data_IF_261299900494
#
_entry.id   IF_261299900494
#
_cell.length_a   1.000
_cell.length_b   1.000
_cell.length_c   1.000
_cell.angle_alpha   90.00
_cell.angle_beta   90.00
_cell.angle_gamma   90.00
#
_symmetry.space_group_name_H-M   'P 1'
#
loop_
_entity.id
_entity.type
_entity.pdbx_description
1 polymer ?
#
# COMPACT_ATOMS: atom_id res chain seq x y z
N UNK A 1 -13.79 5.39 -25.90
CA UNK A 1 -15.40 5.94 -24.89
C UNK A 1 -15.89 7.02 -25.64
N UNK A 2 -14.94 7.86 -26.50
CA UNK A 2 -16.07 8.79 -27.87
C UNK A 2 -16.53 8.34 -28.84
N UNK A 3 -15.62 7.30 -29.47
CA UNK A 3 -15.78 6.45 -30.79
C UNK A 3 -17.59 5.66 -30.40
N UNK A 4 -17.50 5.33 -29.15
CA UNK A 4 -18.66 4.32 -29.00
C UNK A 4 -20.11 5.06 -28.25
N UNK A 5 -19.36 6.04 -27.79
CA UNK A 5 -20.45 7.32 -27.22
C UNK A 5 -21.13 7.38 -28.93
N UNK A 6 -20.99 8.10 -29.65
CA UNK A 6 -21.15 8.67 -30.89
C UNK A 6 -21.73 7.36 -31.69
N UNK A 7 -21.20 5.84 -31.96
CA UNK A 7 -21.99 4.91 -32.47
C UNK A 7 -23.46 4.46 -32.04
N UNK A 8 -23.33 4.96 -30.63
CA UNK A 8 -25.04 4.73 -29.61
C UNK A 8 -25.76 5.80 -30.31
N UNK A 9 -25.52 7.07 -30.41
CA UNK A 9 -25.93 7.95 -30.67
C UNK A 9 -26.64 8.00 -31.79
N UNK A 10 -26.07 7.43 -32.89
CA UNK A 10 -26.45 7.22 -34.23
C UNK A 10 -27.61 5.81 -33.93
N UNK A 11 -27.44 4.89 -33.42
CA UNK A 11 -28.14 4.31 -33.54
C UNK A 11 -29.49 4.55 -32.59
N UNK A 12 -29.48 5.21 -31.80
CA UNK A 12 -30.53 5.65 -31.00
C UNK A 12 -31.33 6.42 -31.83
N UNK A 13 -30.37 7.00 -32.87
CA UNK A 13 -31.02 8.52 -33.90
C UNK A 13 -32.20 7.42 -35.06
N UNK A 14 -31.39 6.13 -35.34
CA UNK A 14 -31.81 5.07 -36.37
C UNK A 14 -33.11 4.96 -35.96
N UNK A 15 -33.20 4.38 -34.10
CA UNK A 15 -34.48 3.84 -33.99
C UNK A 15 -35.12 5.25 -33.74
N UNK A 16 -35.13 6.08 -33.75
CA UNK A 16 -35.90 6.97 -33.52
C UNK A 16 -37.01 7.79 -34.75
N UNK A 17 -35.84 8.04 -35.77
CA UNK A 17 -35.94 8.65 -36.72
C UNK A 17 -36.35 7.72 -38.02
N UNK A 18 -36.43 6.34 -37.84
CA UNK A 18 -36.58 4.89 -38.48
C UNK A 18 -38.38 4.80 -38.43
N UNK A 19 -39.03 4.55 -37.84
CA UNK A 19 -40.38 4.82 -37.58
C UNK A 19 -40.98 5.97 -38.03
N UNK A 20 -40.20 7.60 -37.52
CA UNK A 20 -40.70 8.88 -37.77
C UNK A 20 -41.46 8.37 -39.49
N UNK A 21 -40.12 8.07 -40.37
CA UNK A 21 -39.76 8.23 -41.58
C UNK A 21 -40.78 6.89 -42.23
N UNK A 22 -40.85 5.82 -41.45
CA UNK A 22 -42.16 4.84 -41.87
C UNK A 22 -43.43 4.88 -41.89
N UNK A 23 -43.68 5.95 -41.64
CA UNK A 23 -45.00 6.32 -41.72
C UNK A 23 -46.54 5.61 -40.68
N UNK A 24 -45.89 4.81 -39.54
CA UNK A 24 -46.41 3.85 -38.76
C UNK A 24 -45.95 3.87 -37.68
N UNK A 25 -46.82 4.48 -36.56
CA UNK A 25 -46.54 4.80 -35.24
C UNK A 25 -47.29 3.22 -34.66
N UNK A 26 -46.01 2.16 -34.41
CA UNK A 26 -46.85 1.02 -33.34
C UNK A 26 -46.66 1.39 -32.33
N UNK A 27 -47.41 0.91 -31.82
CA UNK A 27 -47.81 1.17 -30.04
C UNK A 27 -47.55 -0.35 -29.42
N UNK A 28 -47.27 0.09 -27.90
CA UNK A 28 -46.86 -1.30 -26.69
C UNK A 28 -48.35 -0.79 -25.72
N UNK A 29 -48.79 -1.74 -25.67
CA UNK A 29 -49.51 -1.99 -24.95
C UNK A 29 -48.80 -2.58 -23.69
N UNK A 30 -48.81 -2.26 -22.46
CA UNK A 30 -48.25 -3.36 -21.33
C UNK A 30 -49.62 -2.86 -19.98
N UNK A 31 -49.92 -4.15 -20.23
CA UNK A 31 -51.04 -4.68 -19.43
C UNK A 31 -50.75 -5.17 -18.02
N UNK A 32 -51.43 -4.42 -16.83
CA UNK A 32 -51.05 -5.39 -15.67
C UNK A 32 -52.78 -5.81 -15.19
N UNK A 33 -52.56 -6.05 -14.11
CA UNK A 33 -54.09 -6.45 -13.34
C UNK A 33 -54.86 -5.30 -12.88
N UNK A 34 -54.11 -4.16 -12.63
CA UNK A 34 -54.55 -2.54 -12.16
C UNK A 34 -54.14 -1.51 -13.06
N UNK A 35 -53.40 -1.71 -14.06
CA UNK A 35 -53.34 -0.85 -14.63
C UNK A 35 -52.47 -1.36 -16.26
N UNK A 36 -52.96 -0.40 -17.03
CA UNK A 36 -52.92 -0.38 -18.74
C UNK A 36 -52.50 1.17 -18.83
N UNK A 37 -50.89 0.75 -19.32
CA UNK A 37 -49.78 1.64 -19.61
C UNK A 37 -49.57 1.52 -21.20
N UNK A 38 -50.62 2.13 -21.99
CA UNK A 38 -50.23 3.06 -23.18
C UNK A 38 -49.32 3.44 -23.83
N UNK A 39 -48.21 3.10 -24.34
CA UNK A 39 -46.84 3.49 -25.13
C UNK A 39 -46.96 3.34 -26.35
N UNK A 40 -46.23 4.38 -27.41
CA UNK A 40 -45.59 4.25 -28.68
C UNK A 40 -44.35 3.49 -28.74
N UNK A 41 -44.49 2.67 -29.97
CA UNK A 41 -43.07 1.69 -29.68
C UNK A 41 -41.52 2.86 -29.39
N UNK A 42 -42.29 3.64 -30.18
CA UNK A 42 -41.17 5.11 -30.27
C UNK A 42 -40.85 5.60 -28.69
N UNK A 43 -41.60 5.60 -27.89
CA UNK A 43 -41.37 6.08 -26.61
C UNK A 43 -40.75 5.22 -25.73
N UNK A 44 -41.68 3.92 -25.76
CA UNK A 44 -40.70 2.68 -25.37
C UNK A 44 -38.97 2.48 -25.59
N UNK A 45 -38.62 2.94 -26.90
CA UNK A 45 -37.32 2.82 -27.59
C UNK A 45 -36.67 4.24 -26.45
N UNK A 46 -37.30 5.45 -26.65
CA UNK A 46 -36.42 6.30 -26.03
C UNK A 46 -36.29 6.25 -24.66
N UNK A 47 -37.16 5.77 -23.84
CA UNK A 47 -36.98 5.62 -22.56
C UNK A 47 -36.40 4.52 -22.02
N UNK A 48 -35.93 3.60 -22.76
CA UNK A 48 -34.73 2.41 -22.49
C UNK A 48 -33.37 3.02 -22.94
N UNK A 49 -33.60 3.46 -24.19
CA UNK A 49 -32.51 4.37 -24.92
C UNK A 49 -31.82 5.35 -23.35
N UNK A 50 -32.82 6.25 -22.56
CA UNK A 50 -32.49 6.69 -21.82
C UNK A 50 -31.74 6.10 -20.32
N UNK A 51 -32.48 5.23 -19.85
CA UNK A 51 -32.10 4.44 -18.77
C UNK A 51 -31.13 3.67 -19.27
N UNK A 52 -30.28 3.10 -20.61
CA UNK A 52 -29.06 2.67 -20.79
C UNK A 52 -28.31 3.72 -20.57
N UNK A 53 -28.82 5.05 -21.08
CA UNK A 53 -27.46 6.64 -21.00
C UNK A 53 -27.18 6.44 -19.17
N UNK A 54 -28.46 7.08 -18.77
CA UNK A 54 -28.03 6.65 -17.16
C UNK A 54 -27.74 5.63 -16.92
N UNK A 55 -27.88 4.49 -16.88
CA UNK A 55 -26.73 3.21 -16.32
C UNK A 55 -25.10 3.45 -16.34
N UNK A 56 -25.17 3.43 -17.81
CA UNK A 56 -23.42 3.84 -17.93
C UNK A 56 -23.05 4.99 -17.90
N UNK A 57 -23.51 6.35 -17.46
CA UNK A 57 -23.15 7.30 -16.58
C UNK A 57 -23.05 7.17 -15.55
N UNK A 58 -23.92 6.05 -14.61
CA UNK A 58 -23.64 5.48 -13.13
C UNK A 58 -22.29 5.06 -13.43
N UNK A 59 -22.09 4.44 -14.22
CA UNK A 59 -21.01 3.08 -14.41
C UNK A 59 -19.55 4.07 -14.88
N UNK A 60 -20.09 5.16 -15.37
CA UNK A 60 -18.62 6.44 -15.77
C UNK A 60 -18.32 6.57 -14.51
N UNK A 61 -19.30 7.49 -13.30
CA UNK A 61 -19.00 8.17 -12.52
C UNK A 61 -18.34 7.15 -10.83
N UNK A 62 -19.00 5.82 -11.09
CA UNK A 62 -18.37 4.88 -10.04
C UNK A 62 -16.89 4.58 -10.65
N UNK A 63 -17.05 4.22 -11.68
CA UNK A 63 -15.58 4.18 -12.30
C UNK A 63 -14.19 5.09 -12.05
N UNK A 64 -14.80 6.29 -11.97
CA UNK A 64 -14.31 7.80 -11.86
C UNK A 64 -13.44 7.79 -10.49
N UNK A 65 -14.53 7.73 -9.48
CA UNK A 65 -14.72 7.56 -8.33
C UNK A 65 -13.47 6.87 -7.75
N UNK A 66 -13.64 5.57 -8.16
CA UNK A 66 -13.36 3.99 -7.47
C UNK A 66 -11.65 4.43 -8.24
N UNK A 67 -11.53 4.42 -9.24
CA UNK A 67 -10.28 5.11 -10.25
C UNK A 67 -9.12 5.76 -9.20
N UNK A 68 -10.03 6.85 -8.82
CA UNK A 68 -9.53 8.31 -8.15
C UNK A 68 -9.35 7.77 -6.84
N UNK A 69 -9.86 6.78 -6.30
CA UNK A 69 -9.81 6.11 -4.51
C UNK A 69 -8.45 5.13 -4.32
N UNK A 70 -8.21 4.31 -5.73
CA UNK A 70 -7.00 3.55 -6.37
C UNK A 70 -5.71 4.76 -5.97
N UNK A 71 -5.38 5.81 -6.32
CA UNK A 71 -4.46 6.52 -6.15
C UNK A 71 -4.28 7.31 -4.79
N UNK A 72 -5.80 8.12 -3.92
CA UNK A 72 -4.86 7.79 -2.92
C UNK A 72 -5.04 6.86 -1.56
N UNK A 73 -5.07 5.41 -1.87
CA UNK A 73 -5.05 4.44 -1.05
C UNK A 73 -3.22 4.46 -1.16
N UNK A 74 -2.58 4.36 -2.43
CA UNK A 74 -0.90 4.27 -2.46
C UNK A 74 -0.45 5.90 -1.98
N UNK A 75 -1.30 6.78 -1.93
CA UNK A 75 -0.64 8.12 -1.43
C UNK A 75 -0.81 8.01 0.08
N UNK A 76 -1.42 7.31 1.26
CA UNK A 76 -1.21 7.27 2.03
C UNK A 76 -0.26 6.39 2.95
N UNK A 77 0.42 5.27 1.85
CA UNK A 77 1.18 4.62 1.91
C UNK A 77 2.70 5.01 1.78
N UNK A 78 2.75 5.72 0.77
CA UNK A 78 3.97 6.52 0.19
C UNK A 78 4.26 7.65 0.95
N UNK A 79 3.39 8.11 1.60
CA UNK A 79 3.53 9.35 2.59
C UNK A 79 4.33 8.95 3.95
N UNK A 80 3.62 7.85 4.37
CA UNK A 80 4.36 7.21 5.83
C UNK A 80 5.92 6.33 5.27
N UNK A 81 6.14 5.73 4.53
CA UNK A 81 7.16 5.50 3.90
C UNK A 81 8.26 6.52 4.03
N UNK A 82 8.54 7.55 2.82
CA UNK A 82 8.71 8.84 2.90
C UNK A 82 9.10 9.60 4.17
N UNK A 83 8.23 9.40 5.05
CA UNK A 83 8.56 10.05 6.69
C UNK A 83 9.30 9.44 6.82
N UNK A 84 9.19 7.74 7.32
CA UNK A 84 10.05 6.87 7.68
C UNK A 84 11.72 6.99 7.37
N UNK A 85 11.97 6.92 5.61
CA UNK A 85 13.25 7.31 5.26
C UNK A 85 13.83 8.67 5.53
N UNK A 86 13.37 9.91 5.95
CA UNK A 86 13.81 10.77 6.29
C UNK A 86 14.25 10.82 7.45
N UNK A 87 13.29 10.05 8.09
CA UNK A 87 13.71 10.11 10.08
C UNK A 87 15.21 8.99 10.09
N UNK A 88 14.85 8.02 9.27
CA UNK A 88 16.47 7.27 9.06
C UNK A 88 17.49 8.22 8.59
N UNK A 89 17.34 8.83 7.27
CA UNK A 89 18.29 9.92 6.93
C UNK A 89 19.03 10.77 7.98
N UNK A 90 17.99 11.34 8.73
CA UNK A 90 18.48 12.49 10.06
C UNK A 90 19.10 11.44 11.23
N UNK A 91 18.49 10.06 11.68
CA UNK A 91 19.07 9.29 12.79
C UNK A 91 20.90 9.15 12.73
N UNK A 92 20.64 8.83 10.67
CA UNK A 92 22.31 8.79 10.46
C UNK A 92 22.98 9.96 10.79
N UNK A 93 22.58 10.83 10.42
CA UNK A 93 23.73 12.11 10.49
C UNK A 93 23.94 12.18 12.19
N UNK A 94 22.33 11.83 12.40
CA UNK A 94 22.98 12.51 14.31
C UNK A 94 23.90 11.11 14.50
N UNK A 95 23.83 9.80 13.59
CA UNK A 95 25.23 8.85 14.52
C UNK A 95 26.29 9.00 14.46
N UNK A 96 26.19 10.08 13.07
CA UNK A 96 27.54 10.43 12.49
C UNK A 96 28.02 11.64 13.86
N UNK A 97 27.95 12.55 13.82
CA UNK A 97 27.23 13.27 14.68
C UNK A 97 27.55 12.69 16.48
N UNK A 98 27.62 11.65 16.63
CA UNK A 98 27.90 10.71 17.87
C UNK A 98 26.68 11.03 18.92
N UNK A 99 25.55 11.50 18.26
CA UNK A 99 24.04 11.74 19.20
C UNK A 99 23.75 10.46 19.48
N UNK A 100 24.16 9.80 20.38
CA UNK A 100 23.43 8.31 20.33
C UNK A 100 21.85 8.16 20.89
N UNK A 101 21.44 8.90 21.46
CA UNK A 101 20.28 9.54 22.33
C UNK A 101 19.41 9.54 21.52
N UNK A 102 19.63 10.91 20.23
CA UNK A 102 18.45 10.62 19.10
C UNK A 102 18.72 9.72 18.11
N UNK A 103 19.85 9.14 17.93
CA UNK A 103 19.65 7.96 16.97
C UNK A 103 18.84 6.83 17.34
N UNK A 104 18.72 6.50 18.86
CA UNK A 104 18.03 5.67 19.10
C UNK A 104 16.60 5.70 19.11
N UNK A 105 16.51 7.02 19.45
CA UNK A 105 15.10 7.93 19.40
C UNK A 105 14.30 7.74 18.41
N UNK A 106 14.79 7.77 16.78
CA UNK A 106 14.42 8.16 15.56
C UNK A 106 14.39 6.72 14.78
N UNK A 107 15.38 6.01 15.28
CA UNK A 107 15.56 4.44 14.75
C UNK A 107 14.29 3.89 15.33
N UNK A 108 14.31 3.90 16.53
CA UNK A 108 13.13 2.63 17.45
C UNK A 108 11.54 3.75 16.99
N UNK A 109 11.37 4.97 17.52
CA UNK A 109 10.29 5.32 17.15
C UNK A 109 9.30 4.86 16.01
N UNK A 110 10.24 4.29 14.67
CA UNK A 110 9.55 3.90 13.15
C UNK A 110 10.32 3.00 12.99
N UNK A 111 10.68 2.40 13.21
CA UNK A 111 11.12 0.88 13.26
C UNK A 111 10.39 0.00 12.38
N UNK A 112 8.99 0.04 12.94
CA UNK A 112 7.52 -0.77 12.50
C UNK A 112 7.49 -0.43 11.34
N UNK A 113 7.76 1.14 11.13
CA UNK A 113 6.87 1.27 9.52
C UNK A 113 8.25 1.62 8.42
N UNK A 114 9.43 1.03 8.46
CA UNK A 114 10.49 1.64 7.78
C UNK A 114 10.25 0.29 7.37
N UNK A 115 10.85 0.73 5.30
CA UNK A 115 11.39 -0.30 4.66
C UNK A 115 11.99 -1.61 5.19
N UNK A 116 12.78 -1.58 6.11
CA UNK A 116 13.91 -2.90 6.94
C UNK A 116 13.74 -2.53 8.25
N UNK A 117 12.69 -2.55 9.19
CA UNK A 117 12.43 -2.42 10.37
C UNK A 117 13.96 -3.66 11.44
N UNK A 118 14.25 -4.14 10.81
CA UNK A 118 15.37 -5.15 11.29
C UNK A 118 16.52 -4.40 11.80
N UNK A 119 17.19 -3.68 10.39
CA UNK A 119 18.17 -2.89 10.33
C UNK A 119 18.01 -1.39 11.43
N UNK A 120 17.06 -0.60 11.42
CA UNK A 120 16.79 0.35 12.31
C UNK A 120 16.79 -0.39 13.41
N UNK A 121 16.45 -1.59 13.96
CA UNK A 121 16.83 -1.95 15.85
C UNK A 121 17.77 -2.41 15.82
N UNK A 122 18.37 -3.07 14.74
CA UNK A 122 20.14 -3.19 14.85
C UNK A 122 20.97 -1.47 15.18
N UNK A 123 20.70 -0.68 14.28
CA UNK A 123 21.38 0.63 14.66
C UNK A 123 20.52 1.23 16.15
N UNK A 124 19.27 0.84 16.64
CA UNK A 124 19.09 1.28 17.69
C UNK A 124 19.69 0.53 19.22
N UNK A 125 19.89 -0.59 18.61
CA UNK A 125 20.83 -1.49 19.97
C UNK A 125 22.16 -1.84 20.08
N UNK A 126 22.97 -0.87 19.19
CA UNK A 126 24.22 -0.37 18.61
C UNK A 126 23.95 0.83 19.21
N UNK A 127 23.57 1.89 19.30
CA UNK A 127 23.63 3.20 19.93
C UNK A 127 22.85 3.41 20.73
N UNK A 128 21.94 2.20 21.82
CA UNK A 128 21.65 2.14 23.01
C UNK A 128 22.96 1.34 23.95
N UNK A 129 23.91 0.39 23.16
CA UNK A 129 24.80 0.30 23.83
C UNK A 129 25.71 1.52 24.21
N UNK A 130 26.15 2.08 22.66
CA UNK A 130 26.82 3.02 23.08
C UNK A 130 27.00 4.13 24.13
N UNK A 131 25.34 4.04 24.84
CA UNK A 131 24.66 4.65 26.01
C UNK A 131 25.33 4.20 27.11
N UNK A 132 25.82 2.85 27.50
CA UNK A 132 25.78 2.07 28.33
C UNK A 132 25.03 1.61 29.15
N UNK A 133 23.34 1.75 27.86
CA UNK A 133 22.26 0.88 28.24
C UNK A 133 22.14 -0.18 27.80
N UNK A 134 22.30 -1.72 28.59
CA UNK A 134 22.36 -2.94 28.08
C UNK A 134 21.04 -3.43 27.91
N UNK A 135 20.70 -2.88 28.83
CA UNK A 135 19.01 -3.53 28.90
C UNK A 135 18.17 -3.05 27.62
N UNK A 136 18.42 -1.51 27.11
CA UNK A 136 17.30 -1.29 26.19
C UNK A 136 18.37 -1.67 24.80
N UNK A 137 19.46 -2.33 25.11
CA UNK A 137 20.15 -2.78 23.85
C UNK A 137 20.01 -4.54 23.32
N UNK A 138 19.93 -5.07 24.69
CA UNK A 138 19.23 -6.58 24.11
C UNK A 138 17.63 -6.27 23.88
N UNK A 139 16.77 -5.54 24.51
CA UNK A 139 15.25 -5.36 24.12
C UNK A 139 15.39 -5.13 22.58
N UNK A 140 15.98 -3.99 21.97
CA UNK A 140 16.04 -3.83 20.81
C UNK A 140 16.90 -4.88 19.28
N UNK A 141 17.41 -5.45 19.99
CA UNK A 141 18.53 -6.56 19.13
C UNK A 141 17.00 -7.73 19.60
N UNK A 142 16.20 -8.17 20.67
CA UNK A 142 15.38 -8.77 20.70
C UNK A 142 14.56 -8.48 19.46
N UNK A 143 13.39 -7.68 19.45
CA UNK A 143 13.09 -7.10 18.41
C UNK A 143 13.42 -7.09 17.09
N UNK A 144 14.64 -6.66 16.79
CA UNK A 144 15.33 -7.30 15.43
C UNK A 144 14.84 -8.97 15.19
N UNK A 145 15.77 -9.51 16.05
CA UNK A 145 15.46 -11.03 15.97
C UNK A 145 14.35 -11.64 15.34
N UNK A 146 13.29 -10.99 16.15
CA UNK A 146 11.72 -11.23 15.95
C UNK A 146 11.67 -11.53 14.99
N UNK A 147 11.56 -9.66 13.25
CA UNK A 147 11.59 -9.27 12.56
C UNK A 147 12.61 -9.95 11.68
N UNK A 148 14.06 -10.53 12.02
CA UNK A 148 14.83 -10.78 11.01
C UNK A 148 14.28 -12.12 10.29
N UNK A 149 13.01 -13.43 10.77
CA UNK A 149 13.12 -14.40 10.29
C UNK A 149 13.71 -15.08 9.79
N UNK A 150 14.20 -15.33 8.41
CA UNK A 150 15.17 -16.12 8.25
C UNK A 150 16.53 -15.51 7.82
N UNK A 151 16.94 -14.07 8.06
CA UNK A 151 18.01 -13.56 7.65
C UNK A 151 19.03 -12.75 9.34
N UNK A 152 18.87 -14.18 10.01
CA UNK A 152 19.48 -14.16 11.43
C UNK A 152 21.14 -13.38 11.22
N UNK A 153 21.78 -13.74 10.43
CA UNK A 153 23.28 -13.19 10.22
C UNK A 153 23.47 -11.94 11.30
N UNK A 154 23.29 -11.35 10.32
CA UNK A 154 23.24 -9.38 10.75
C UNK A 154 22.77 -9.54 12.41
N UNK A 155 21.67 -10.25 12.61
CA UNK A 155 21.25 -9.96 13.98
C UNK A 155 22.28 -10.67 15.24
N UNK A 156 22.71 -11.61 14.73
CA UNK A 156 24.08 -12.90 15.54
C UNK A 156 25.15 -11.91 15.17
N UNK A 157 25.71 -11.30 14.04
CA UNK A 157 26.72 -10.70 14.38
C UNK A 157 26.78 -8.81 15.16
N UNK A 158 25.83 -8.55 15.04
CA UNK A 158 25.17 -7.34 16.30
C UNK A 158 25.19 -8.21 17.33
N UNK A 159 24.82 -9.06 17.93
CA UNK A 159 24.86 -9.72 19.23
C UNK A 159 26.30 -10.24 19.73
N UNK A 160 27.10 -10.76 18.59
CA UNK A 160 28.90 -10.96 19.44
C UNK A 160 29.11 -9.27 19.03
N UNK A 161 29.34 -8.51 18.40
CA UNK A 161 29.38 -7.00 18.35
C UNK A 161 29.45 -6.16 19.90
N UNK A 162 27.78 -6.15 20.34
CA UNK A 162 27.43 -6.18 21.96
C UNK A 162 28.12 -6.88 22.83
N UNK A 163 28.21 -8.25 22.72
CA UNK A 163 28.92 -9.37 24.01
C UNK A 163 30.20 -8.26 23.85
N UNK A 164 30.88 -8.10 22.73
CA UNK A 164 32.60 -7.72 22.74
C UNK A 164 32.93 -6.37 23.47
N UNK A 165 31.58 -5.34 23.02
CA UNK A 165 31.37 -4.46 23.87
C UNK A 165 31.28 -3.96 25.05
N UNK A 166 30.71 -5.54 25.62
CA UNK A 166 30.42 -5.38 27.02
C UNK A 166 31.80 -6.34 27.61
N UNK A 167 32.83 -6.96 26.98
CA UNK A 167 33.95 -7.63 27.52
C UNK A 167 33.61 -9.16 27.95
N UNK A 168 32.31 -9.77 27.30
CA UNK A 168 31.77 -10.83 27.60
C UNK A 168 32.75 -11.87 26.31
N UNK A 169 33.90 -11.39 26.34
CA UNK A 169 35.14 -12.45 25.41
C UNK A 169 34.44 -13.92 25.00
N UNK A 170 34.19 -14.39 26.46
CA UNK A 170 33.77 -15.63 25.98
C UNK A 170 32.42 -16.48 25.83
N UNK A 171 31.81 -15.55 25.41
CA UNK A 171 30.06 -15.49 25.10
C UNK A 171 30.38 -15.19 23.25
N UNK A 172 30.98 -13.88 23.31
CA UNK A 172 31.46 -13.46 21.69
C UNK A 172 31.97 -14.33 20.86
N UNK A 173 33.42 -15.02 21.44
CA UNK A 173 33.94 -16.46 21.38
C UNK A 173 32.81 -17.39 20.41
N UNK A 174 31.71 -17.68 21.55
CA UNK A 174 30.96 -18.91 20.64
C UNK A 174 30.10 -18.47 20.13
N UNK A 175 29.62 -17.28 20.44
CA UNK A 175 28.88 -16.73 19.17
C UNK A 175 29.45 -16.84 17.68
N UNK A 176 30.91 -15.97 17.58
CA UNK A 176 31.75 -16.01 16.32
C UNK A 176 31.83 -17.43 15.55
N UNK A 177 32.29 -18.47 16.74
CA UNK A 177 32.38 -20.02 15.98
C UNK A 177 31.19 -20.60 15.34
N UNK A 178 30.22 -20.25 16.08
CA UNK A 178 28.81 -20.64 15.34
C UNK A 178 28.34 -19.65 13.77
N UNK A 179 29.11 -18.72 14.07
CA UNK A 179 28.90 -17.62 12.61
C UNK A 179 29.76 -18.18 11.34
N UNK A 180 31.02 -18.86 12.20
CA UNK A 180 31.58 -19.39 10.95
C UNK A 180 31.57 -20.74 10.74
N UNK A 181 30.46 -21.96 11.25
CA UNK A 181 30.00 -22.77 10.86
C UNK A 181 29.06 -22.42 9.89
N UNK A 182 28.13 -21.57 10.07
CA UNK A 182 26.79 -20.86 9.27
C UNK A 182 27.29 -20.40 7.89
N UNK A 183 28.68 -19.39 7.67
CA UNK A 183 29.09 -18.78 6.74
C UNK A 183 29.99 -18.37 7.30
N UNK A 184 31.05 -19.20 6.49
CA UNK A 184 32.47 -19.24 7.04
C UNK A 184 33.33 -18.21 6.12
N UNK A 185 32.60 -17.90 4.79
CA UNK A 185 33.73 -16.55 3.76
C UNK A 185 32.51 -15.28 3.88
N UNK A 186 32.29 -15.23 5.12
CA UNK A 186 31.64 -13.52 5.36
C UNK A 186 32.45 -12.07 5.77
N UNK A 187 32.17 -11.17 4.77
CA UNK A 187 33.57 -10.65 5.10
C UNK A 187 33.19 -9.93 6.31
#
# INVERSE_FOLDING_TARGET
MLKVLLLFVLLIAGIVVGPMIAGHQGYVLIQTDNYNIETSVTGLAIILILAMVVLFAIEWLLRRIFRTGAHTRGWFVGRKRRRARKQTEQALLKLAEGDYQQVEKLMAKNADHAEQPVVNYLLAAEAAQQRGDEARANQHLERAAELAGNDTIPVEITRVRLQLARNENHAARHGVDKLLEVTPRHP
#
